data_IF_587551050154
#
_entry.id   IF_587551050154
#
_cell.length_a   1.000
_cell.length_b   1.000
_cell.length_c   1.000
_cell.angle_alpha   90.00
_cell.angle_beta   90.00
_cell.angle_gamma   90.00
#
_symmetry.space_group_name_H-M   'P 1'
#
loop_
_entity.id
_entity.type
_entity.pdbx_description
1 polymer ?
#
# COMPACT_ATOMS: atom_id res chain seq x y z
N UNK A 1 23.31 1.22 -3.18
CA UNK A 1 22.66 0.79 -2.19
C UNK A 1 21.22 0.12 -2.34
N UNK A 2 20.90 -0.63 -1.56
CA UNK A 2 19.56 -0.89 -1.04
C UNK A 2 18.63 0.66 -1.22
N UNK A 3 17.21 0.34 -1.15
CA UNK A 3 16.20 1.63 -1.80
C UNK A 3 14.86 1.50 -1.50
N UNK A 4 14.25 1.48 -0.75
CA UNK A 4 13.29 1.03 -0.17
C UNK A 4 12.04 2.31 -0.65
N UNK A 5 10.97 1.81 -1.54
CA UNK A 5 10.13 2.64 -2.03
C UNK A 5 8.56 1.99 -1.45
N UNK A 6 8.10 3.14 -0.46
CA UNK A 6 6.66 2.99 0.10
C UNK A 6 5.82 3.34 -1.09
N UNK A 7 4.25 2.32 -1.22
CA UNK A 7 3.47 3.10 -2.21
C UNK A 7 2.28 2.87 -1.05
N UNK A 8 1.43 3.64 -0.85
CA UNK A 8 0.05 4.09 -0.78
C UNK A 8 -0.75 4.63 -1.18
N UNK A 9 -2.17 4.87 -1.15
CA UNK A 9 -3.28 5.25 -1.49
C UNK A 9 -4.44 5.81 -0.83
N UNK A 10 -5.26 6.11 -0.98
CA UNK A 10 -6.41 6.46 0.00
C UNK A 10 -7.22 5.20 0.38
N UNK A 11 -7.81 5.39 1.43
CA UNK A 11 -7.89 4.04 1.88
C UNK A 11 -9.49 3.76 1.53
N UNK A 12 -10.38 4.99 0.92
CA UNK A 12 -11.54 4.60 0.09
C UNK A 12 -11.10 4.11 -1.30
N UNK A 13 -10.09 4.45 -2.07
CA UNK A 13 -9.92 4.04 -3.48
C UNK A 13 -9.42 2.46 -3.14
N UNK A 14 -8.91 1.96 -2.31
CA UNK A 14 -8.17 1.05 -1.64
C UNK A 14 -9.14 -0.15 -1.68
N UNK A 15 -10.02 0.37 -0.95
CA UNK A 15 -11.21 -0.46 -1.22
C UNK A 15 -11.99 -1.11 -2.60
N UNK A 16 -12.61 0.58 -3.09
CA UNK A 16 -12.90 -0.04 -4.36
C UNK A 16 -12.47 -0.58 -5.34
N UNK A 17 -11.09 -0.87 -5.04
CA UNK A 17 -10.12 -1.96 -5.80
C UNK A 17 -10.03 -3.05 -5.34
N UNK A 18 -10.20 -3.23 -4.14
CA UNK A 18 -10.06 -4.46 -3.50
C UNK A 18 -12.04 -5.35 -3.71
N UNK A 19 -12.91 -4.08 -3.86
CA UNK A 19 -14.10 -4.93 -4.21
C UNK A 19 -14.32 -5.45 -6.06
N UNK A 20 -13.10 -4.59 -6.54
CA UNK A 20 -13.31 -4.72 -7.94
C UNK A 20 -12.57 -5.67 -8.12
N UNK A 21 -11.69 -6.64 -7.26
CA UNK A 21 -10.81 -7.73 -7.57
C UNK A 21 -11.68 -9.27 -7.45
N UNK A 22 -12.59 -8.61 -6.84
CA UNK A 22 -13.68 -9.82 -6.40
C UNK A 22 -13.31 -11.38 -5.49
N UNK A 23 -12.77 -11.44 -4.80
CA UNK A 23 -11.67 -12.51 -4.22
C UNK A 23 -12.57 -12.61 -3.34
N UNK A 24 -13.32 -14.28 -2.83
CA UNK A 24 -13.63 -15.05 -1.83
C UNK A 24 -12.90 -14.85 -1.01
N UNK A 25 -13.56 -14.27 0.43
CA UNK A 25 -13.21 -13.87 2.03
C UNK A 25 -12.50 -12.76 1.81
N UNK A 26 -12.60 -11.53 0.74
CA UNK A 26 -12.71 -10.13 1.24
C UNK A 26 -13.62 -9.43 1.52
N UNK A 27 -13.56 -8.29 2.35
CA UNK A 27 -14.59 -7.31 3.36
C UNK A 27 -15.28 -6.63 1.86
N UNK A 28 -16.82 -7.26 2.15
CA UNK A 28 -17.66 -6.32 1.53
C UNK A 28 -18.42 -5.05 1.93
N UNK A 29 -17.92 -4.24 3.23
CA UNK A 29 -18.19 -3.32 3.78
C UNK A 29 -16.70 -2.46 3.99
N UNK A 30 -16.64 -1.19 3.72
CA UNK A 30 -15.84 -0.53 3.77
C UNK A 30 -15.40 -0.46 5.59
N UNK A 31 -15.65 -0.38 6.63
CA UNK A 31 -16.26 -0.96 8.13
C UNK A 31 -14.90 -1.96 8.30
N UNK A 32 -15.76 -3.03 7.56
CA UNK A 32 -14.89 -4.21 7.87
C UNK A 32 -13.71 -4.31 6.85
N UNK A 33 -13.33 -3.56 5.75
CA UNK A 33 -12.25 -3.33 5.20
C UNK A 33 -11.12 -2.55 6.33
N UNK A 34 -11.75 -1.18 6.80
CA UNK A 34 -10.79 -0.57 7.97
C UNK A 34 -10.36 -1.05 8.95
N UNK A 35 -11.56 -2.25 9.70
CA UNK A 35 -10.75 -3.14 10.93
C UNK A 35 -9.96 -3.91 10.50
N UNK A 36 -9.80 -4.80 9.08
CA UNK A 36 -8.68 -5.68 8.62
C UNK A 36 -7.59 -4.78 8.79
N UNK A 37 -7.22 -3.63 7.51
CA UNK A 37 -6.10 -3.09 7.79
C UNK A 37 -5.70 -2.58 9.19
N UNK A 38 -6.27 -1.87 9.83
CA UNK A 38 -5.42 -1.86 11.23
C UNK A 38 -5.45 -3.11 12.30
N UNK A 39 -5.84 -4.48 12.25
CA UNK A 39 -5.37 -5.61 12.46
C UNK A 39 -3.96 -5.80 11.84
N UNK A 40 -4.02 -5.89 10.59
CA UNK A 40 -2.67 -6.23 9.30
C UNK A 40 -1.84 -5.07 9.59
N UNK A 41 -1.81 -3.98 9.78
CA UNK A 41 -1.28 -3.02 10.01
C UNK A 41 -0.39 -3.04 11.45
N UNK A 42 -0.97 -3.05 12.14
CA UNK A 42 -0.46 -2.56 13.99
C UNK A 42 -0.80 -3.94 15.02
N UNK A 43 0.17 -5.12 13.74
CA UNK A 43 0.56 -6.16 14.51
C UNK A 43 1.52 -6.41 15.20
N UNK A 44 1.46 -6.56 16.86
CA UNK A 44 2.74 -6.29 17.67
C UNK A 44 3.91 -7.59 18.02
N UNK A 45 3.52 -8.80 17.34
CA UNK A 45 4.36 -9.59 17.53
C UNK A 45 5.37 -9.60 16.41
N UNK A 46 6.48 -9.70 16.69
CA UNK A 46 7.60 -9.60 16.13
C UNK A 46 8.46 -10.81 14.85
N UNK A 47 7.47 -11.76 15.04
CA UNK A 47 7.20 -13.11 14.08
C UNK A 47 6.39 -13.15 12.75
N UNK A 48 5.45 -12.02 13.31
CA UNK A 48 4.27 -11.75 11.68
C UNK A 48 5.00 -10.56 11.05
N UNK A 49 3.84 -9.85 10.23
CA UNK A 49 4.29 -9.16 8.69
C UNK A 49 4.37 -7.49 9.61
N UNK A 50 5.80 -6.80 9.68
CA UNK A 50 6.08 -5.93 10.30
C UNK A 50 5.32 -4.55 9.37
N UNK A 51 4.48 -4.40 9.09
CA UNK A 51 3.95 -3.39 7.64
C UNK A 51 4.05 -2.12 8.38
N UNK A 52 4.02 -1.69 9.30
CA UNK A 52 4.00 -0.12 9.22
C UNK A 52 5.45 0.14 9.80
N UNK A 53 5.77 -0.52 10.80
CA UNK A 53 7.69 -0.67 10.90
C UNK A 53 8.49 -0.80 9.67
N UNK A 54 8.07 -1.53 8.68
CA UNK A 54 8.96 -1.80 7.62
C UNK A 54 8.52 -0.32 6.21
N UNK A 55 6.86 0.03 6.65
CA UNK A 55 6.53 1.35 5.78
C UNK A 55 7.56 2.73 6.19
N UNK A 56 7.55 2.69 7.77
CA UNK A 56 8.31 3.65 8.33
C UNK A 56 9.94 3.91 7.78
N UNK A 57 10.67 2.77 7.32
CA UNK A 57 11.62 2.60 7.10
C UNK A 57 12.29 3.34 5.55
N UNK A 58 11.11 3.35 4.98
CA UNK A 58 10.66 3.99 2.90
C UNK A 58 11.01 5.29 3.05
N UNK A 59 12.72 5.27 1.77
CA UNK A 59 13.38 6.31 1.68
C UNK A 59 12.40 6.59 0.71
N UNK A 60 11.71 6.90 0.31
CA UNK A 60 10.92 7.44 -0.41
C UNK A 60 9.05 7.25 -0.58
N UNK A 61 7.89 7.91 -0.54
CA UNK A 61 7.16 7.26 -0.59
C UNK A 61 6.01 7.65 -2.00
N UNK A 62 5.54 7.12 -2.70
CA UNK A 62 4.49 7.06 -3.95
C UNK A 62 2.95 6.77 -3.41
N UNK A 63 2.54 8.04 -3.98
CA UNK A 63 1.17 8.34 -3.70
C UNK A 63 0.57 7.60 -4.91
N UNK A 64 -0.42 6.34 -4.42
CA UNK A 64 -1.04 5.82 -6.15
C UNK A 64 -2.55 6.08 -6.08
N UNK A 65 -2.95 6.80 -5.96
CA UNK A 65 -4.24 7.86 -5.96
C UNK A 65 -5.00 7.75 -7.47
N UNK A 66 -3.79 7.74 -8.09
CA UNK A 66 -4.16 7.63 -9.57
C UNK A 66 -4.14 6.69 -10.88
N UNK A 67 -4.45 6.59 -12.11
CA UNK A 67 -4.62 5.05 -12.87
C UNK A 67 -3.23 4.41 -13.03
N UNK A 68 -2.89 3.43 -13.41
CA UNK A 68 -1.49 2.79 -13.98
C UNK A 68 -0.83 3.26 -14.37
N UNK A 69 -1.28 4.20 -15.53
CA UNK A 69 -0.31 5.16 -16.13
C UNK A 69 0.37 6.20 -15.29
N UNK A 70 -0.27 7.28 -14.51
CA UNK A 70 0.50 8.02 -13.50
C UNK A 70 1.09 7.15 -12.63
N UNK A 71 1.33 5.90 -11.67
CA UNK A 71 2.16 5.07 -11.42
C UNK A 71 2.88 5.07 -12.20
N UNK A 72 3.07 4.50 -13.05
CA UNK A 72 4.04 3.99 -14.46
C UNK A 72 5.25 5.16 -14.03
N UNK A 73 4.56 6.64 -14.67
CA UNK A 73 5.36 7.46 -14.44
C UNK A 73 5.91 7.76 -13.54
N UNK A 74 5.44 8.11 -12.34
CA UNK A 74 6.41 8.33 -10.75
C UNK A 74 7.02 7.50 -10.60
N UNK A 75 6.79 6.01 -10.94
CA UNK A 75 8.00 4.99 -10.68
C UNK A 75 9.37 5.17 -11.30
N UNK A 76 8.48 5.49 -13.41
CA UNK A 76 9.81 5.29 -13.58
C UNK A 76 10.66 7.06 -13.61
N UNK A 77 10.01 7.82 -13.08
CA UNK A 77 10.86 9.25 -12.65
C UNK A 77 11.67 9.09 -11.65
N UNK A 78 10.91 7.86 -10.40
CA UNK A 78 12.09 7.69 -9.67
C UNK A 78 13.10 6.89 -9.76
N UNK A 79 13.56 5.45 -9.81
CA UNK A 79 13.99 4.73 -10.71
C UNK A 79 15.23 5.91 -11.69
N UNK A 80 14.67 6.96 -12.54
CA UNK A 80 15.36 7.42 -13.29
C UNK A 80 16.50 8.84 -12.35
N UNK A 81 16.20 9.40 -11.37
CA UNK A 81 16.48 10.44 -10.70
C UNK A 81 17.44 9.55 -9.26
N UNK A 82 17.85 8.02 -9.56
CA UNK A 82 18.42 7.29 -8.79
C UNK A 82 19.61 6.80 -9.40
N UNK A 83 19.65 6.49 -10.71
CA UNK A 83 20.93 6.51 -11.51
C UNK A 83 22.11 6.83 -11.40
#
# INVERSE_FOLDING_TARGET
GFFLVGVDADQRLRFERLLGRGRQGDPTTFEAFVDREERENQSADPTTQQLLATFALADEVLVNDGGLDELRLAVDALVAARR
#
